data_IF_844536353905
#
_entry.id   IF_844536353905
#
_cell.length_a   1.000
_cell.length_b   1.000
_cell.length_c   1.000
_cell.angle_alpha   90.00
_cell.angle_beta   90.00
_cell.angle_gamma   90.00
#
_symmetry.space_group_name_H-M   'P 1'
#
loop_
_entity.id
_entity.type
_entity.pdbx_description
1 polymer ?
#
# COMPACT_ATOMS: atom_id res chain seq x y z
N UNK A 1 17.55 -17.18 24.59
CA UNK A 1 16.70 -16.86 25.97
C UNK A 1 17.56 -16.51 27.33
N UNK A 2 17.10 -17.24 28.58
CA UNK A 2 18.02 -16.29 29.87
C UNK A 2 19.05 -16.99 29.49
N UNK A 3 19.11 -18.20 29.30
CA UNK A 3 20.58 -19.25 29.80
C UNK A 3 21.37 -17.95 28.39
N UNK A 4 21.02 -18.24 27.71
CA UNK A 4 21.97 -17.15 26.78
C UNK A 4 22.44 -15.92 27.03
N UNK A 5 21.27 -14.84 27.38
CA UNK A 5 21.98 -13.68 27.73
C UNK A 5 22.81 -14.10 28.93
N UNK A 6 22.80 -14.49 30.14
CA UNK A 6 24.11 -14.61 31.02
C UNK A 6 25.16 -15.83 30.53
N UNK A 7 25.04 -16.39 29.39
CA UNK A 7 26.69 -16.47 28.34
C UNK A 7 27.38 -15.71 27.85
N UNK A 8 26.34 -14.59 27.20
CA UNK A 8 27.33 -13.47 26.97
C UNK A 8 27.43 -12.48 27.73
N UNK A 9 26.73 -12.77 28.72
CA UNK A 9 26.86 -11.16 29.99
C UNK A 9 28.69 -11.39 30.16
N UNK A 10 29.29 -9.98 31.05
CA UNK A 10 30.07 -10.21 31.81
C UNK A 10 30.22 -10.15 33.35
N UNK A 11 29.00 -10.73 33.61
CA UNK A 11 29.07 -10.96 34.78
C UNK A 11 29.88 -11.99 35.65
N UNK A 12 30.49 -12.16 36.70
CA UNK A 12 31.59 -12.63 37.52
C UNK A 12 31.35 -14.16 37.45
N UNK A 13 30.48 -14.14 38.20
CA UNK A 13 29.77 -15.72 38.47
C UNK A 13 28.75 -16.53 37.34
N UNK A 14 28.84 -15.97 36.24
CA UNK A 14 28.17 -16.43 35.14
C UNK A 14 28.08 -17.96 34.96
N UNK A 15 29.28 -18.81 35.49
CA UNK A 15 29.26 -20.44 35.24
C UNK A 15 28.42 -20.87 36.04
N UNK A 16 28.44 -20.24 37.37
CA UNK A 16 27.39 -20.57 38.86
C UNK A 16 26.36 -20.76 38.63
N UNK A 17 25.61 -19.64 37.70
CA UNK A 17 24.54 -19.04 37.94
C UNK A 17 23.61 -20.25 36.25
N UNK A 18 25.04 -19.90 35.48
CA UNK A 18 24.66 -21.34 34.30
C UNK A 18 24.18 -22.77 35.07
N UNK A 19 25.21 -23.43 35.89
CA UNK A 19 25.08 -24.56 36.75
C UNK A 19 23.43 -24.78 37.56
N UNK A 20 23.43 -23.71 38.69
CA UNK A 20 22.08 -23.48 38.51
C UNK A 20 21.19 -23.82 37.67
N UNK A 21 21.16 -23.17 36.97
CA UNK A 21 19.97 -23.34 35.54
C UNK A 21 19.89 -24.31 34.80
N UNK A 22 21.08 -25.65 35.01
CA UNK A 22 21.13 -26.74 34.68
C UNK A 22 20.36 -27.88 35.33
N UNK A 23 21.03 -27.66 36.79
CA UNK A 23 20.25 -28.50 38.01
C UNK A 23 18.68 -28.70 38.41
N UNK A 24 18.20 -27.48 38.26
CA UNK A 24 17.12 -27.74 38.69
C UNK A 24 15.76 -27.27 37.77
N UNK A 25 15.22 -27.83 37.73
CA UNK A 25 14.07 -27.10 36.71
C UNK A 25 13.17 -26.70 36.95
N UNK A 26 12.88 -26.78 38.18
CA UNK A 26 11.88 -25.63 38.76
C UNK A 26 12.17 -24.51 38.94
N UNK A 27 11.29 -23.36 38.17
CA UNK A 27 11.45 -22.10 38.43
C UNK A 27 11.90 -21.62 39.58
N UNK A 28 11.30 -21.73 40.74
CA UNK A 28 11.38 -21.58 41.99
C UNK A 28 12.26 -21.22 42.86
N UNK A 29 12.54 -22.59 42.45
CA UNK A 29 13.94 -23.65 43.14
C UNK A 29 14.81 -23.03 42.25
N UNK A 30 14.89 -22.44 41.43
CA UNK A 30 16.20 -22.04 40.06
C UNK A 30 16.50 -20.23 40.74
N UNK A 31 15.64 -19.84 41.10
CA UNK A 31 15.11 -18.27 41.44
C UNK A 31 15.79 -18.38 42.91
N UNK A 32 15.59 -19.31 43.85
CA UNK A 32 16.19 -19.39 45.43
C UNK A 32 17.60 -19.06 45.03
N UNK A 33 18.01 -19.87 44.32
CA UNK A 33 19.40 -20.48 44.49
C UNK A 33 20.43 -19.62 44.01
N UNK A 34 19.52 -18.76 42.75
CA UNK A 34 20.49 -17.45 42.27
C UNK A 34 20.45 -16.64 43.25
N UNK A 35 18.85 -16.30 44.33
CA UNK A 35 19.48 -15.13 44.93
C UNK A 35 20.29 -15.32 46.08
N UNK A 36 20.50 -16.90 46.54
CA UNK A 36 21.49 -16.92 47.47
C UNK A 36 23.06 -16.67 46.83
N UNK A 37 22.95 -16.76 45.45
CA UNK A 37 24.29 -15.86 45.29
C UNK A 37 24.18 -14.62 45.03
N UNK A 38 24.66 -13.74 46.04
CA UNK A 38 24.46 -12.46 47.01
C UNK A 38 24.64 -11.42 45.61
N UNK A 39 25.61 -11.58 45.49
CA UNK A 39 27.11 -10.37 44.41
C UNK A 39 26.60 -10.74 42.18
N UNK A 40 26.56 -12.50 42.31
CA UNK A 40 26.03 -12.50 41.01
C UNK A 40 24.32 -12.27 40.77
N UNK A 41 23.45 -12.34 41.90
CA UNK A 41 21.82 -11.61 42.16
C UNK A 41 22.11 -10.26 41.69
N UNK A 42 22.80 -9.43 42.23
CA UNK A 42 23.13 -8.19 41.59
C UNK A 42 23.14 -7.60 40.65
N UNK A 43 24.19 -8.36 40.05
CA UNK A 43 24.59 -8.03 38.79
C UNK A 43 23.53 -8.43 37.33
N UNK A 44 23.20 -9.74 37.72
CA UNK A 44 22.05 -9.87 36.87
C UNK A 44 20.72 -9.19 36.99
N UNK A 45 20.26 -8.48 38.30
CA UNK A 45 18.92 -7.71 38.24
C UNK A 45 19.44 -6.78 37.35
N UNK A 46 20.57 -6.06 37.63
CA UNK A 46 20.91 -4.44 36.82
C UNK A 46 21.02 -4.88 35.55
N UNK A 47 21.88 -6.37 34.46
CA UNK A 47 22.64 -6.14 33.87
C UNK A 47 21.19 -6.86 33.00
N UNK A 48 20.66 -7.88 33.01
CA UNK A 48 20.29 -9.15 32.27
C UNK A 48 18.58 -9.10 32.92
N UNK A 49 17.86 -8.89 34.16
CA UNK A 49 16.44 -8.88 34.02
C UNK A 49 15.67 -8.23 33.88
N UNK A 50 16.35 -6.57 33.45
CA UNK A 50 15.38 -5.47 32.84
C UNK A 50 15.14 -5.71 31.42
N UNK A 51 15.66 -7.02 30.49
CA UNK A 51 15.99 -7.44 29.02
C UNK A 51 14.54 -8.31 29.21
N UNK A 52 14.21 -9.41 29.63
CA UNK A 52 13.13 -9.98 29.30
C UNK A 52 12.03 -9.74 29.90
N UNK A 53 12.15 -8.61 31.06
CA UNK A 53 10.80 -8.12 31.64
C UNK A 53 10.44 -7.72 30.33
N UNK A 54 10.16 -7.32 28.93
CA UNK A 54 9.25 -6.72 27.83
C UNK A 54 8.60 -7.15 27.45
N UNK A 55 7.57 -7.08 28.10
CA UNK A 55 6.71 -7.54 26.70
C UNK A 55 6.18 -7.36 25.66
N UNK A 56 6.31 -8.26 24.78
CA UNK A 56 6.32 -7.74 23.25
C UNK A 56 5.21 -8.48 22.98
N UNK A 57 4.18 -6.92 22.63
CA UNK A 57 3.02 -7.14 21.55
C UNK A 57 3.13 -7.20 20.24
N UNK A 58 2.58 -8.15 19.67
CA UNK A 58 2.23 -8.53 18.09
C UNK A 58 0.90 -7.89 17.75
N UNK A 59 0.62 -7.16 17.60
CA UNK A 59 -1.30 -7.23 16.78
C UNK A 59 -0.91 -7.01 15.29
N UNK A 60 -1.50 -8.17 14.83
CA UNK A 60 -2.11 -8.49 13.25
C UNK A 60 -3.49 -7.50 13.10
N UNK A 61 -3.52 -6.60 12.23
CA UNK A 61 -4.73 -5.96 12.22
C UNK A 61 -5.10 -6.61 10.26
N UNK A 62 -6.36 -7.07 10.16
CA UNK A 62 -6.55 -7.69 8.81
C UNK A 62 -7.53 -6.42 8.64
N UNK A 63 -7.18 -5.82 7.52
CA UNK A 63 -7.75 -5.06 6.65
C UNK A 63 -9.10 -5.85 5.96
N UNK A 64 -10.26 -6.11 6.18
CA UNK A 64 -11.10 -6.70 5.06
C UNK A 64 -11.66 -5.52 4.44
N UNK A 65 -10.71 -5.24 3.22
CA UNK A 65 -11.75 -4.51 1.86
C UNK A 65 -13.02 -4.81 1.18
N UNK A 66 -13.62 -4.25 1.05
CA UNK A 66 -15.18 -4.44 0.08
C UNK A 66 -14.42 -5.22 -0.89
N UNK A 67 -15.54 -6.34 -1.50
CA UNK A 67 -15.24 -7.03 -1.97
C UNK A 67 -15.47 -6.47 -3.41
N UNK A 68 -14.85 -6.92 -4.71
CA UNK A 68 -15.82 -6.76 -6.38
C UNK A 68 -16.53 -6.45 -6.02
N UNK A 69 -18.00 -7.18 -6.42
CA UNK A 69 -19.30 -7.32 -6.36
C UNK A 69 -19.71 -5.91 -5.16
N UNK A 70 -18.75 -5.72 -4.25
CA UNK A 70 -19.23 -4.51 -3.29
C UNK A 70 -19.04 -3.42 -3.89
N UNK A 71 -18.03 -2.99 -4.46
CA UNK A 71 -16.90 -1.68 -4.61
C UNK A 71 -18.18 -1.71 -6.43
N UNK A 72 -18.42 -2.44 -6.94
CA UNK A 72 -18.86 -2.23 -8.71
C UNK A 72 -20.19 -1.56 -8.08
N UNK A 73 -21.14 -2.46 -7.02
CA UNK A 73 -22.32 -1.98 -6.47
C UNK A 73 -22.48 -0.57 -5.75
N UNK A 74 -21.44 -0.23 -4.94
CA UNK A 74 -21.28 1.09 -4.50
C UNK A 74 -20.86 1.79 -5.65
N UNK A 75 -20.14 1.51 -6.60
CA UNK A 75 -19.76 2.62 -7.43
C UNK A 75 -20.95 3.11 -8.91
N UNK A 76 -21.40 2.02 -8.54
CA UNK A 76 -23.12 2.12 -9.69
C UNK A 76 -23.75 3.14 -8.68
N UNK A 77 -24.00 2.90 -7.59
CA UNK A 77 -25.34 3.21 -6.75
C UNK A 77 -24.67 4.95 -5.80
N UNK A 78 -23.62 4.51 -5.52
CA UNK A 78 -23.48 5.56 -4.33
C UNK A 78 -21.77 5.65 -4.48
N UNK A 79 -21.15 6.06 -5.48
CA UNK A 79 -19.65 6.49 -5.79
C UNK A 79 -18.75 7.33 -4.55
N UNK A 80 -20.28 8.11 -4.30
CA UNK A 80 -19.39 9.74 -3.14
C UNK A 80 -18.87 8.83 -2.11
N UNK A 81 -18.99 7.21 -1.81
CA UNK A 81 -18.82 6.71 -0.78
C UNK A 81 -17.53 5.78 -0.91
N UNK A 82 -17.09 5.76 -2.31
CA UNK A 82 -15.07 5.29 -2.45
C UNK A 82 -14.76 6.43 -2.78
N UNK A 83 -13.30 5.87 -2.22
CA UNK A 83 -12.14 6.71 -2.40
C UNK A 83 -11.93 6.81 -3.41
N UNK A 84 -10.84 7.54 -4.17
CA UNK A 84 -10.19 7.48 -5.55
C UNK A 84 -9.81 5.79 -6.13
N UNK A 85 -8.73 5.09 -4.89
CA UNK A 85 -8.57 4.14 -5.51
C UNK A 85 -9.40 3.04 -6.05
N UNK A 86 -10.17 3.03 -5.23
CA UNK A 86 -11.93 1.75 -4.78
C UNK A 86 -12.61 2.44 -6.10
N UNK A 87 -12.71 3.67 -6.79
CA UNK A 87 -13.29 3.89 -7.56
C UNK A 87 -12.74 3.85 -9.21
N UNK A 88 -11.64 4.12 -9.15
CA UNK A 88 -10.85 3.69 -10.25
C UNK A 88 -10.75 2.39 -10.65
N UNK A 89 -10.41 1.70 -9.55
CA UNK A 89 -10.17 -0.03 -9.91
C UNK A 89 -11.91 -0.49 -9.84
N UNK A 90 -13.14 0.12 -9.42
CA UNK A 90 -14.21 -0.63 -9.23
C UNK A 90 -14.79 -0.53 -10.97
N UNK A 91 -14.31 0.71 -11.88
CA UNK A 91 -14.73 0.59 -12.87
C UNK A 91 -13.98 -0.18 -13.98
N UNK A 92 -12.83 -1.01 -13.58
CA UNK A 92 -12.43 -1.79 -14.39
C UNK A 92 -12.89 -3.40 -13.62
N UNK A 93 -13.84 -3.59 -13.06
CA UNK A 93 -14.30 -4.62 -12.89
C UNK A 93 -15.79 -5.01 -13.89
N UNK A 94 -16.14 -3.85 -14.61
CA UNK A 94 -17.28 -4.09 -15.35
C UNK A 94 -16.89 -4.26 -17.23
N UNK A 95 -17.55 -4.69 -18.12
CA UNK A 95 -17.07 -4.72 -19.49
C UNK A 95 -18.51 -3.68 -20.40
N UNK A 96 -19.51 -3.58 -19.33
CA UNK A 96 -20.11 -2.25 -19.69
C UNK A 96 -19.45 -1.12 -20.04
N UNK A 97 -19.59 -0.72 -21.18
CA UNK A 97 -18.87 0.83 -21.45
C UNK A 97 -19.66 1.66 -20.83
N UNK A 98 -21.03 1.79 -20.73
CA UNK A 98 -21.57 2.87 -20.12
C UNK A 98 -21.87 2.74 -18.79
N UNK A 99 -21.72 1.76 -17.99
CA UNK A 99 -21.54 1.74 -16.29
C UNK A 99 -20.18 1.94 -16.52
N UNK A 100 -19.33 1.34 -17.24
CA UNK A 100 -17.28 2.12 -17.24
C UNK A 100 -17.83 3.53 -17.40
N UNK A 101 -18.21 3.98 -18.45
CA UNK A 101 -18.36 5.85 -18.13
C UNK A 101 -18.87 6.33 -17.01
N UNK A 102 -20.15 5.77 -16.85
CA UNK A 102 -20.31 6.40 -15.72
C UNK A 102 -19.47 6.24 -14.06
N UNK A 103 -19.26 5.43 -13.92
CA UNK A 103 -18.35 5.23 -12.78
C UNK A 103 -16.75 5.93 -13.15
N UNK A 104 -16.24 6.47 -14.22
CA UNK A 104 -15.28 7.60 -14.54
C UNK A 104 -15.73 8.71 -14.24
N UNK A 105 -16.86 9.07 -15.00
CA UNK A 105 -17.29 10.24 -14.89
C UNK A 105 -17.46 10.97 -13.21
N UNK A 106 -18.58 9.93 -12.64
CA UNK A 106 -18.28 10.21 -10.73
C UNK A 106 -16.68 10.32 -10.48
N UNK A 107 -16.06 9.48 -10.93
CA UNK A 107 -14.40 9.86 -10.19
C UNK A 107 -14.05 11.01 -10.51
N UNK A 108 -13.98 11.59 -11.98
CA UNK A 108 -13.62 12.68 -12.54
C UNK A 108 -13.78 13.46 -11.77
N UNK A 109 -15.20 13.99 -11.78
CA UNK A 109 -16.02 14.82 -10.34
C UNK A 109 -15.87 14.92 -9.19
N UNK A 110 -15.86 14.33 -8.90
CA UNK A 110 -15.20 13.61 -7.25
C UNK A 110 -13.69 14.66 -6.89
N UNK A 111 -12.58 13.54 -7.67
CA UNK A 111 -11.32 14.22 -7.79
C UNK A 111 -10.91 14.49 -9.14
N UNK A 112 -11.01 16.28 -8.67
CA UNK A 112 -11.31 16.67 -10.12
C UNK A 112 -9.90 17.43 -10.68
N UNK A 113 -8.98 17.05 -9.21
CA UNK A 113 -7.33 17.15 -9.61
C UNK A 113 -6.54 15.60 -10.30
N UNK A 114 -7.42 14.75 -10.47
CA UNK A 114 -6.91 13.41 -10.49
C UNK A 114 -6.87 12.97 -12.36
N UNK A 115 -5.34 13.34 -12.58
CA UNK A 115 -5.65 13.18 -14.09
C UNK A 115 -5.82 12.03 -14.69
N UNK A 116 -5.47 10.89 -13.86
CA UNK A 116 -6.31 9.38 -13.88
C UNK A 116 -8.11 9.31 -14.43
N UNK A 117 -8.41 9.80 -13.31
CA UNK A 117 -9.61 9.76 -13.45
C UNK A 117 -10.49 10.54 -15.01
N UNK A 118 -9.81 11.77 -15.20
CA UNK A 118 -9.83 12.63 -16.23
C UNK A 118 -9.60 11.64 -17.73
N UNK A 119 -8.48 11.41 -17.63
CA UNK A 119 -8.07 10.20 -18.92
C UNK A 119 -8.76 9.27 -19.06
N UNK A 120 -9.03 8.44 -18.24
CA UNK A 120 -10.27 7.30 -18.29
C UNK A 120 -11.34 7.62 -19.13
N UNK A 121 -11.94 8.37 -18.30
CA UNK A 121 -13.41 8.97 -18.48
C UNK A 121 -13.24 9.57 -20.11
N UNK A 122 -11.94 10.19 -20.69
CA UNK A 122 -11.65 10.86 -21.85
C UNK A 122 -11.99 9.33 -22.49
N UNK A 123 -11.34 8.29 -22.17
CA UNK A 123 -11.32 7.35 -23.17
C UNK A 123 -11.89 6.08 -23.60
N UNK A 124 -12.68 6.04 -21.96
CA UNK A 124 -14.33 5.57 -22.12
C UNK A 124 -15.29 6.63 -23.57
N UNK A 125 -15.03 7.64 -23.56
CA UNK A 125 -15.82 8.82 -24.67
C UNK A 125 -15.65 8.38 -25.88
N UNK A 126 -13.80 7.87 -26.00
CA UNK A 126 -13.67 7.97 -27.43
C UNK A 126 -14.00 6.26 -27.42
N UNK A 127 -14.14 5.23 -26.88
CA UNK A 127 -14.81 3.96 -27.39
C UNK A 127 -16.14 4.08 -27.43
N UNK A 128 -16.95 4.78 -27.00
CA UNK A 128 -18.36 5.34 -26.93
C UNK A 128 -18.64 6.22 -28.39
N UNK A 129 -17.84 6.95 -29.20
CA UNK A 129 -17.33 7.47 -30.17
C UNK A 129 -17.69 8.94 -29.88
N UNK A 130 -17.77 9.26 -28.94
CA UNK A 130 -17.33 11.10 -28.93
C UNK A 130 -16.66 11.37 -28.43
N UNK A 131 -15.45 11.47 -29.90
CA UNK A 131 -14.37 12.06 -29.18
C UNK A 131 -13.87 13.67 -29.24
N UNK A 132 -15.05 14.34 -29.50
CA UNK A 132 -15.26 15.35 -28.86
C UNK A 132 -14.83 15.65 -27.58
N UNK A 133 -15.75 15.13 -26.69
CA UNK A 133 -15.88 14.50 -25.38
C UNK A 133 -14.35 14.37 -25.01
N UNK A 134 -14.40 13.13 -25.39
CA UNK A 134 -12.82 12.67 -25.33
C UNK A 134 -11.73 13.44 -25.02
N UNK A 135 -11.43 14.17 -26.17
CA UNK A 135 -10.78 15.34 -26.09
C UNK A 135 -10.28 16.05 -24.97
N UNK A 136 -11.73 16.44 -24.83
CA UNK A 136 -11.74 17.75 -23.79
C UNK A 136 -11.50 17.68 -22.47
N UNK A 137 -11.60 16.17 -22.05
CA UNK A 137 -10.79 15.27 -20.93
C UNK A 137 -10.04 15.00 -21.02
N UNK A 138 -9.27 14.40 -21.98
CA UNK A 138 -7.37 13.52 -21.73
C UNK A 138 -6.83 15.07 -21.67
N UNK A 139 -7.44 16.58 -22.54
CA UNK A 139 -6.44 17.96 -22.87
C UNK A 139 -6.60 18.25 -21.14
N UNK A 140 -8.03 17.69 -20.58
CA UNK A 140 -7.82 18.37 -18.75
C UNK A 140 -7.00 17.65 -18.45
N UNK A 141 -6.36 16.01 -18.15
CA UNK A 141 -5.56 15.40 -17.76
C UNK A 141 -4.22 15.88 -18.17
N UNK A 142 -3.45 16.27 -19.23
CA UNK A 142 -2.77 16.55 -19.74
C UNK A 142 -1.74 17.88 -18.74
N UNK A 143 -3.24 18.55 -18.62
CA UNK A 143 -3.28 19.99 -17.83
C UNK A 143 -3.12 19.36 -16.38
N UNK A 144 -3.02 18.52 -15.97
CA UNK A 144 -3.31 18.35 -14.33
C UNK A 144 -1.78 17.44 -14.49
N UNK A 145 -1.68 16.48 -15.55
CA UNK A 145 -0.07 16.04 -14.87
C UNK A 145 0.45 16.24 -16.89
N UNK A 146 1.24 17.22 -16.79
CA UNK A 146 2.03 17.39 -18.40
C UNK A 146 3.12 16.54 -18.50
N UNK A 147 3.33 15.93 -19.96
CA UNK A 147 3.95 14.78 -20.39
C UNK A 147 3.97 13.62 -19.39
N UNK A 148 2.39 13.02 -19.02
CA UNK A 148 2.20 11.90 -18.78
C UNK A 148 2.63 10.40 -19.96
N UNK A 149 3.25 9.21 -19.95
CA UNK A 149 3.07 8.69 -21.02
C UNK A 149 1.83 8.62 -21.48
N UNK A 150 0.91 7.60 -20.86
CA UNK A 150 -0.46 7.60 -20.80
C UNK A 150 -1.31 8.63 -21.68
N UNK A 151 -1.10 9.26 -20.82
CA UNK A 151 -1.63 10.84 -21.31
C UNK A 151 -1.33 11.12 -22.56
N UNK A 152 -0.22 11.32 -23.14
CA UNK A 152 0.35 11.68 -24.57
C UNK A 152 -0.12 10.46 -25.75
N UNK A 153 0.21 9.29 -24.92
CA UNK A 153 -0.24 7.98 -25.86
C UNK A 153 -1.85 8.55 -26.39
N UNK A 154 -2.79 8.31 -25.24
CA UNK A 154 -4.16 8.95 -25.89
C UNK A 154 -4.56 9.91 -26.35
N UNK A 155 -3.78 11.06 -26.13
CA UNK A 155 -3.66 12.28 -27.41
C UNK A 155 -3.38 11.97 -29.01
N UNK A 156 -2.49 11.35 -28.83
CA UNK A 156 -1.92 10.62 -30.42
C UNK A 156 -2.76 9.25 -30.49
N UNK A 157 -3.69 8.91 -29.97
CA UNK A 157 -4.95 7.87 -30.41
C UNK A 157 -6.03 8.89 -31.10
N UNK A 158 -6.39 10.19 -30.49
CA UNK A 158 -7.34 10.85 -31.09
C UNK A 158 -6.79 11.74 -31.97
N UNK A 159 -5.33 11.66 -32.17
CA UNK A 159 -5.18 12.70 -33.23
C UNK A 159 -5.06 11.73 -34.46
N UNK A 160 -4.95 10.70 -34.54
CA UNK A 160 -4.70 9.39 -35.30
C UNK A 160 -6.33 9.02 -35.71
N UNK A 161 -7.14 9.30 -34.60
CA UNK A 161 -8.77 9.10 -35.30
C UNK A 161 -9.10 10.44 -36.21
N UNK A 162 -8.44 11.89 -36.21
CA UNK A 162 -8.74 13.49 -36.76
C UNK A 162 -8.18 12.75 -38.44
N UNK A 163 -7.17 11.72 -38.45
CA UNK A 163 -5.90 11.83 -39.59
C UNK A 163 -5.38 12.78 -39.38
N UNK A 164 -4.94 13.12 -38.36
CA UNK A 164 -3.33 14.23 -38.24
C UNK A 164 -2.35 13.06 -37.75
N UNK A 165 -1.40 12.54 -38.67
CA UNK A 165 -0.56 11.58 -38.80
C UNK A 165 0.39 12.12 -38.27
N UNK A 166 1.09 13.33 -38.45
CA UNK A 166 2.46 14.47 -37.95
C UNK A 166 2.04 14.36 -36.44
N UNK A 167 0.80 15.05 -36.45
CA UNK A 167 1.00 15.15 -34.63
C UNK A 167 0.71 13.93 -34.00
N UNK A 168 0.10 12.98 -34.41
CA UNK A 168 0.16 11.48 -33.64
C UNK A 168 1.33 10.87 -33.61
N UNK A 169 2.28 10.36 -34.66
CA UNK A 169 3.55 10.32 -34.21
C UNK A 169 4.61 11.32 -33.40
N UNK A 170 4.42 12.49 -33.19
CA UNK A 170 5.25 12.96 -32.26
C UNK A 170 4.74 12.91 -30.97
N UNK A 171 3.32 12.95 -30.84
CA UNK A 171 3.00 12.38 -29.08
C UNK A 171 3.43 11.20 -28.95
N UNK A 172 3.33 9.79 -29.77
CA UNK A 172 3.65 8.51 -29.55
C UNK A 172 5.24 8.68 -29.41
N UNK A 173 6.00 9.20 -29.74
CA UNK A 173 7.38 9.73 -29.90
C UNK A 173 7.40 9.70 -28.32
N UNK A 174 6.82 11.31 -27.96
CA UNK A 174 7.39 12.15 -26.49
C UNK A 174 6.61 11.04 -25.40
N UNK A 175 5.62 9.90 -25.67
CA UNK A 175 4.88 9.49 -25.10
C UNK A 175 6.31 8.09 -24.07
N UNK A 176 7.02 7.33 -25.30
CA UNK A 176 7.75 6.69 -25.88
C UNK A 176 9.15 6.81 -24.85
N UNK A 177 9.48 8.19 -24.70
CA UNK A 177 10.52 9.37 -24.56
C UNK A 177 10.48 9.63 -22.81
N UNK A 178 8.86 9.42 -22.49
CA UNK A 178 8.79 9.85 -20.86
C UNK A 178 8.42 8.68 -20.02
N UNK A 179 8.71 7.25 -20.40
CA UNK A 179 8.29 5.74 -20.16
C UNK A 179 9.90 5.23 -19.63
#
# INVERSE_FOLDING_TARGET
GFKELVSKSGIQDKDLILRVLSMYNDPVVREREIRNISEAFTELADQILPQPRRSKFSVSVDVIGKSDEELLRIATSKPAELGLEEILYAATLTQDLNQQNAIYTAAAEQFPTCFRAWNNYGMTWAELGDFKTARTAIEKANTIKANDPIVLNNLGVLALADGDFEKAEGLFRSAGAAG
#
